data_IF_867321783108
#
_entry.id   IF_867321783108
#
_cell.length_a   1.000
_cell.length_b   1.000
_cell.length_c   1.000
_cell.angle_alpha   90.00
_cell.angle_beta   90.00
_cell.angle_gamma   90.00
#
_symmetry.space_group_name_H-M   'P 1'
#
loop_
_entity.id
_entity.type
_entity.pdbx_description
1 polymer ?
#
# COMPACT_ATOMS: atom_id res chain seq x y z
N UNK A 1 -21.55 -2.94 7.33
CA UNK A 1 -21.47 -4.20 8.92
C UNK A 1 -20.03 -3.79 9.14
N UNK A 2 -19.43 -4.48 8.21
CA UNK A 2 -17.87 -4.56 8.72
C UNK A 2 -17.13 -3.38 9.26
N UNK A 3 -17.34 -2.10 8.17
CA UNK A 3 -16.60 -0.95 8.72
C UNK A 3 -17.21 -0.19 9.92
N UNK A 4 -18.30 -0.31 9.93
CA UNK A 4 -18.99 -0.13 11.50
C UNK A 4 -18.26 -1.07 12.88
N UNK A 5 -18.29 -2.43 12.32
CA UNK A 5 -17.67 -3.02 13.92
C UNK A 5 -16.22 -2.69 14.09
N UNK A 6 -15.56 -2.82 12.80
CA UNK A 6 -14.46 -2.02 12.77
C UNK A 6 -14.44 -1.23 12.92
N UNK A 7 -14.70 0.30 13.04
CA UNK A 7 -15.27 1.33 13.59
C UNK A 7 -15.05 1.27 14.76
N UNK A 8 -16.10 0.70 15.36
CA UNK A 8 -16.76 0.49 17.24
C UNK A 8 -15.51 0.29 18.07
N UNK A 9 -14.83 -1.16 17.37
CA UNK A 9 -13.86 -1.76 17.83
C UNK A 9 -12.59 -1.09 18.18
N UNK A 10 -12.49 0.29 16.61
CA UNK A 10 -11.17 0.88 16.99
C UNK A 10 -11.75 1.98 17.74
N UNK A 11 -12.22 2.76 18.31
CA UNK A 11 -12.62 3.20 19.19
C UNK A 11 -12.40 2.36 20.91
N UNK A 12 -13.28 1.32 20.88
CA UNK A 12 -13.00 0.95 22.19
C UNK A 12 -11.45 0.69 22.43
N UNK A 13 -10.94 0.38 21.44
CA UNK A 13 -9.28 0.15 22.23
C UNK A 13 -8.77 1.22 22.00
N UNK A 14 -8.90 2.49 21.45
CA UNK A 14 -8.22 4.06 21.29
C UNK A 14 -7.40 4.14 22.57
N UNK A 15 -7.85 4.42 24.38
CA UNK A 15 -7.28 4.48 24.78
C UNK A 15 -6.29 3.78 25.38
N UNK A 16 -6.56 2.43 25.09
CA UNK A 16 -5.61 1.37 25.30
C UNK A 16 -3.91 1.39 24.78
N UNK A 17 -4.66 1.58 22.91
CA UNK A 17 -3.76 1.80 22.27
C UNK A 17 -2.95 2.84 22.45
N UNK A 18 -3.45 3.75 22.43
CA UNK A 18 -2.75 5.47 22.88
C UNK A 18 -1.60 5.52 24.39
N UNK A 19 -2.33 4.42 25.26
CA UNK A 19 -1.57 3.87 26.46
C UNK A 19 -0.34 3.00 26.11
N UNK A 20 -0.37 1.88 25.67
CA UNK A 20 1.02 1.10 24.99
C UNK A 20 1.74 1.72 24.16
N UNK A 21 1.69 2.50 23.25
CA UNK A 21 2.26 3.21 22.45
C UNK A 21 3.00 4.59 23.50
N UNK A 22 2.83 4.93 24.40
CA UNK A 22 3.28 5.61 25.16
C UNK A 22 3.52 7.29 24.95
N UNK A 23 1.86 7.35 24.65
CA UNK A 23 1.64 9.04 24.42
C UNK A 23 1.87 9.77 25.23
N UNK A 24 2.49 11.09 24.33
CA UNK A 24 3.35 12.13 25.53
C UNK A 24 1.95 12.94 26.13
N UNK A 25 1.67 13.06 26.99
CA UNK A 25 0.60 13.64 27.99
C UNK A 25 0.02 15.16 27.46
N UNK A 26 0.91 16.16 27.15
CA UNK A 26 0.88 17.13 26.12
C UNK A 26 0.08 16.59 24.79
N UNK A 27 -0.01 15.79 23.91
CA UNK A 27 -0.44 15.83 22.62
C UNK A 27 -1.32 14.59 23.12
N UNK A 28 -1.82 13.79 24.28
CA UNK A 28 -3.06 13.08 24.59
C UNK A 28 -4.07 12.90 24.16
N UNK A 29 -4.73 14.23 24.18
CA UNK A 29 -6.14 14.64 24.77
C UNK A 29 -6.48 14.99 22.82
N UNK A 30 -5.93 15.23 21.99
CA UNK A 30 -5.58 16.12 20.89
C UNK A 30 -5.77 14.53 20.06
N UNK A 31 -4.39 13.73 20.50
CA UNK A 31 -4.46 12.71 19.70
C UNK A 31 -5.90 11.96 19.74
N UNK A 32 -6.37 11.57 20.97
CA UNK A 32 -7.84 10.49 20.98
C UNK A 32 -8.48 11.27 20.48
N UNK A 33 -8.66 13.13 20.31
CA UNK A 33 -9.66 13.76 19.15
C UNK A 33 -9.53 13.34 18.11
N UNK A 34 -8.17 13.06 17.31
CA UNK A 34 -8.17 13.26 16.31
C UNK A 34 -8.42 11.95 15.47
N UNK A 35 -7.74 10.76 16.12
CA UNK A 35 -8.26 9.25 15.88
C UNK A 35 -9.69 8.56 16.34
N UNK A 36 -10.41 9.20 16.88
CA UNK A 36 -11.70 9.08 17.37
C UNK A 36 -12.38 9.70 15.86
N UNK A 37 -12.43 10.45 15.49
CA UNK A 37 -12.87 11.50 14.22
C UNK A 37 -12.33 10.43 13.04
N UNK A 38 -11.12 10.08 12.95
CA UNK A 38 -10.47 9.54 12.30
C UNK A 38 -10.88 8.09 12.04
N UNK A 39 -11.33 7.74 13.00
CA UNK A 39 -12.14 6.01 13.27
C UNK A 39 -13.69 6.19 12.90
N UNK A 40 -14.23 7.49 13.02
CA UNK A 40 -15.72 7.40 12.28
C UNK A 40 -15.84 7.24 10.94
N UNK A 41 -14.54 7.78 10.27
CA UNK A 41 -14.71 8.00 8.94
C UNK A 41 -14.49 6.40 8.11
N UNK A 42 -13.86 5.52 8.66
CA UNK A 42 -13.61 3.97 8.07
C UNK A 42 -14.77 3.53 8.02
N UNK A 43 -16.10 3.30 7.79
CA UNK A 43 -17.39 2.94 7.36
C UNK A 43 -17.53 3.60 6.23
N UNK A 44 -17.19 4.85 5.56
CA UNK A 44 -16.88 5.86 4.39
C UNK A 44 -15.87 5.41 3.77
N UNK A 45 -14.91 5.45 4.50
CA UNK A 45 -13.45 4.70 3.38
C UNK A 45 -13.78 3.46 2.92
N UNK A 46 -14.31 2.73 3.32
CA UNK A 46 -14.62 1.37 2.91
C UNK A 46 -15.50 0.95 1.81
N UNK A 47 -16.34 2.20 2.15
CA UNK A 47 -17.78 1.97 0.59
C UNK A 47 -16.66 2.58 -0.27
N UNK A 48 -16.22 3.67 -0.44
CA UNK A 48 -15.43 4.29 -1.08
C UNK A 48 -14.48 3.41 -1.74
N UNK A 49 -14.10 2.52 -0.72
CA UNK A 49 -13.29 1.39 -1.63
C UNK A 49 -13.89 0.44 -2.14
N UNK A 50 -14.67 -0.38 -1.86
CA UNK A 50 -15.97 -1.13 -2.67
C UNK A 50 -16.38 -0.47 -3.88
N UNK A 51 -16.79 0.71 -3.56
CA UNK A 51 -17.42 1.28 -4.94
C UNK A 51 -16.58 1.36 -6.14
N UNK A 52 -15.34 1.93 -5.56
CA UNK A 52 -14.44 2.63 -6.40
C UNK A 52 -13.47 1.05 -7.29
N UNK A 53 -13.97 -0.01 -6.17
CA UNK A 53 -12.99 -1.40 -7.39
C UNK A 53 -14.16 -1.96 -7.84
N UNK A 54 -15.64 -1.86 -7.63
CA UNK A 54 -17.03 -2.47 -8.82
C UNK A 54 -16.40 -1.50 -10.32
N UNK A 55 -16.33 0.11 -9.75
CA UNK A 55 -16.01 0.32 -11.12
C UNK A 55 -15.42 0.18 -12.35
N UNK A 56 -13.88 -0.02 -11.16
CA UNK A 56 -12.56 -0.50 -11.83
C UNK A 56 -12.70 -1.81 -12.34
N UNK A 57 -13.90 -2.71 -12.02
CA UNK A 57 -13.60 -4.19 -12.09
C UNK A 57 -14.71 -4.18 -13.78
N UNK A 58 -14.76 -2.99 -13.95
CA UNK A 58 -16.22 -2.97 -15.30
C UNK A 58 -15.47 -2.56 -16.35
N UNK A 59 -14.30 -1.53 -16.04
CA UNK A 59 -13.09 -1.27 -16.64
C UNK A 59 -13.04 0.32 -16.88
N UNK A 60 -13.88 1.17 -15.81
CA UNK A 60 -14.22 2.52 -15.22
C UNK A 60 -13.21 2.98 -14.93
N UNK A 61 -11.87 3.59 -15.06
CA UNK A 61 -11.01 3.86 -14.02
C UNK A 61 -11.03 5.77 -13.88
N UNK A 62 -12.12 5.96 -14.53
CA UNK A 62 -11.87 7.66 -14.66
C UNK A 62 -12.95 8.30 -13.85
N UNK A 63 -14.13 7.49 -13.73
CA UNK A 63 -14.90 7.89 -12.33
C UNK A 63 -14.27 7.49 -10.85
N UNK A 64 -13.76 6.95 -10.65
CA UNK A 64 -13.52 6.87 -9.40
C UNK A 64 -12.01 7.98 -9.45
N UNK A 65 -11.03 8.13 -10.16
CA UNK A 65 -10.05 9.26 -9.86
C UNK A 65 -11.07 10.78 -9.64
N UNK A 66 -12.04 10.97 -10.93
CA UNK A 66 -12.94 12.24 -10.18
C UNK A 66 -13.42 12.33 -9.12
N UNK A 67 -13.87 11.68 -8.58
CA UNK A 67 -14.47 11.92 -6.97
C UNK A 67 -12.81 11.57 -6.23
N UNK A 68 -12.23 10.87 -6.57
CA UNK A 68 -10.63 11.55 -5.65
C UNK A 68 -10.69 12.55 -5.58
N UNK A 69 -10.29 13.11 -6.93
CA UNK A 69 -10.22 14.52 -6.75
C UNK A 69 -11.00 15.15 -6.14
N UNK A 70 -12.31 15.23 -6.42
CA UNK A 70 -13.35 16.02 -5.92
C UNK A 70 -12.99 15.80 -4.19
N UNK A 71 -13.05 14.70 -3.72
CA UNK A 71 -12.73 14.59 -2.29
C UNK A 71 -11.46 15.23 -2.20
N UNK A 72 -10.52 15.50 -2.74
CA UNK A 72 -9.06 16.12 -2.52
C UNK A 72 -9.56 17.59 -2.05
N UNK A 73 -10.27 18.41 -3.46
CA UNK A 73 -10.53 19.45 -3.53
C UNK A 73 -10.91 20.43 -2.11
N UNK A 74 -12.12 19.09 -1.46
CA UNK A 74 -13.61 19.48 -0.81
C UNK A 74 -12.77 19.20 0.55
N UNK A 75 -11.63 18.15 0.97
CA UNK A 75 -10.87 18.84 1.86
C UNK A 75 -10.01 20.00 2.42
N UNK A 76 -9.29 19.91 1.15
CA UNK A 76 -8.78 21.53 0.93
C UNK A 76 -9.36 22.48 1.32
N UNK A 77 -10.52 22.69 0.63
CA UNK A 77 -11.26 23.93 1.26
C UNK A 77 -11.66 23.93 2.91
N UNK A 78 -12.11 22.70 3.34
CA UNK A 78 -12.54 22.34 4.30
C UNK A 78 -11.26 22.58 5.68
N UNK A 79 -10.48 21.98 5.25
CA UNK A 79 -9.03 22.76 5.91
C UNK A 79 -9.01 23.91 6.09
N UNK A 80 -8.90 24.58 5.02
CA UNK A 80 -8.85 25.86 5.26
C UNK A 80 -9.57 26.93 6.08
N UNK A 81 -11.15 26.42 6.01
CA UNK A 81 -11.86 26.87 6.36
C UNK A 81 -11.95 26.15 8.15
N UNK A 82 -11.86 24.85 8.43
CA UNK A 82 -11.67 24.80 9.91
C UNK A 82 -10.66 24.82 10.70
N UNK A 83 -9.81 24.61 9.59
CA UNK A 83 -8.55 25.14 10.46
C UNK A 83 -8.10 26.27 10.81
N UNK A 84 -7.62 27.33 9.39
CA UNK A 84 -7.24 28.73 9.17
C UNK A 84 -8.19 29.67 9.78
N UNK A 85 -9.74 29.76 9.45
CA UNK A 85 -10.48 30.45 9.62
C UNK A 85 -11.44 30.56 11.14
N UNK A 86 -11.58 28.94 11.03
CA UNK A 86 -12.81 28.69 12.80
C UNK A 86 -11.47 28.46 13.73
N UNK A 87 -10.72 27.98 13.70
CA UNK A 87 -9.15 27.50 14.48
C UNK A 87 -9.43 26.63 15.28
N UNK A 88 -10.12 25.68 14.39
CA UNK A 88 -10.78 23.82 15.18
C UNK A 88 -9.36 23.27 15.16
N UNK A 89 -8.15 23.62 14.66
CA UNK A 89 -6.24 23.12 14.69
C UNK A 89 -6.74 21.70 14.59
N UNK A 90 -6.24 20.57 15.42
CA UNK A 90 -6.27 18.86 14.58
C UNK A 90 -7.67 18.42 14.82
N UNK A 91 -8.49 18.99 15.39
CA UNK A 91 -9.68 18.17 15.47
C UNK A 91 -10.36 18.94 14.05
N UNK A 92 -10.31 20.02 13.48
CA UNK A 92 -10.63 20.68 12.01
C UNK A 92 -10.70 20.07 11.47
N UNK A 93 -8.73 19.40 10.98
CA UNK A 93 -8.35 18.76 10.43
C UNK A 93 -9.04 17.44 10.14
N UNK A 94 -9.44 16.57 11.17
CA UNK A 94 -9.78 15.51 11.05
C UNK A 94 -11.26 15.24 10.56
N UNK A 95 -12.22 16.66 11.20
CA UNK A 95 -13.48 16.65 10.71
C UNK A 95 -13.47 17.07 8.80
N UNK A 96 -12.56 17.77 8.36
CA UNK A 96 -12.43 17.94 7.09
C UNK A 96 -12.19 16.69 6.38
N UNK A 97 -11.35 16.01 6.79
CA UNK A 97 -10.93 14.32 6.26
C UNK A 97 -12.11 13.61 5.99
N UNK A 98 -12.83 13.28 7.23
CA UNK A 98 -14.06 12.27 7.44
C UNK A 98 -15.08 12.94 6.43
N UNK A 99 -15.82 14.33 6.22
CA UNK A 99 -16.26 15.09 5.09
C UNK A 99 -16.42 15.23 3.48
N UNK A 100 -14.63 14.79 3.57
CA UNK A 100 -13.95 14.53 2.29
C UNK A 100 -14.06 13.07 1.87
N UNK A 101 -13.61 12.08 2.62
CA UNK A 101 -14.10 11.05 2.44
C UNK A 101 -15.82 9.97 2.49
N UNK A 102 -16.42 11.08 3.24
CA UNK A 102 -18.23 10.89 3.03
C UNK A 102 -18.65 11.58 1.60
N UNK A 103 -18.28 12.82 0.67
CA UNK A 103 -18.46 13.32 -0.17
C UNK A 103 -17.72 12.10 -1.00
N UNK A 104 -16.41 11.45 -0.87
CA UNK A 104 -16.24 10.46 -2.09
C UNK A 104 -16.79 9.32 -1.97
N UNK A 105 -17.52 8.61 -1.12
CA UNK A 105 -18.08 7.51 -0.79
C UNK A 105 -19.37 7.65 -1.34
N UNK A 106 -20.36 8.73 -0.98
CA UNK A 106 -21.74 9.30 -1.62
C UNK A 106 -21.45 9.33 -3.30
N UNK A 107 -20.30 9.89 -3.96
CA UNK A 107 -20.48 10.34 -5.05
C UNK A 107 -20.12 8.56 -5.66
N UNK A 108 -18.98 7.79 -5.43
CA UNK A 108 -19.01 6.83 -5.65
C UNK A 108 -20.09 5.65 -6.08
N UNK A 109 -21.07 5.79 -4.32
CA UNK A 109 -22.02 5.22 -4.43
C UNK A 109 -23.20 5.11 -5.28
N UNK A 110 -23.58 6.89 -5.64
CA UNK A 110 -24.38 7.01 -6.53
C UNK A 110 -24.20 6.74 -7.92
N UNK A 111 -23.13 7.05 -8.58
CA UNK A 111 -22.38 6.59 -9.73
C UNK A 111 -22.52 5.22 -9.76
N UNK A 112 -22.00 4.02 -8.83
CA UNK A 112 -22.57 2.54 -8.86
C UNK A 112 -23.78 1.91 -9.74
N UNK A 113 -24.40 2.89 -9.06
CA UNK A 113 -26.09 2.22 -8.33
C UNK A 113 -27.31 3.24 -9.30
N UNK A 114 -26.29 4.27 -9.97
CA UNK A 114 -27.54 4.85 -11.26
C UNK A 114 -26.30 4.87 -12.24
N UNK A 115 -24.82 4.86 -12.45
CA UNK A 115 -24.12 5.09 -13.78
C UNK A 115 -23.54 3.98 -13.89
N UNK A 116 -23.80 2.75 -13.70
CA UNK A 116 -23.61 1.42 -14.25
C UNK A 116 -25.03 0.61 -14.94
N UNK A 117 -24.94 0.89 -16.12
CA UNK A 117 -26.18 -0.50 -16.44
C UNK A 117 -26.29 -1.80 -16.45
N UNK A 118 -24.94 -2.21 -16.32
CA UNK A 118 -24.43 -3.52 -16.66
C UNK A 118 -24.57 -4.42 -14.86
N UNK A 119 -24.50 -3.25 -14.02
CA UNK A 119 -24.17 -3.77 -12.51
C UNK A 119 -26.39 -3.72 -12.12
N UNK A 120 -27.00 -3.25 -12.39
CA UNK A 120 -28.02 -2.91 -12.19
C UNK A 120 -28.76 -3.89 -10.33
N UNK A 121 -27.66 -2.71 -9.28
CA UNK A 121 -27.60 -3.35 -8.45
C UNK A 121 -28.93 -3.39 -7.70
N UNK A 122 -29.78 -4.52 -7.15
CA UNK A 122 -31.00 -4.52 -6.24
C UNK A 122 -30.46 -4.54 -5.15
N UNK A 123 -31.48 -4.00 -4.37
CA UNK A 123 -31.50 -3.97 -2.58
C UNK A 123 -31.03 -5.76 -2.13
N UNK A 124 -31.88 -6.35 -2.58
CA UNK A 124 -32.10 -7.99 -2.24
C UNK A 124 -30.06 -8.50 -2.14
N UNK A 125 -29.61 -7.98 -3.27
CA UNK A 125 -28.09 -8.15 -3.99
C UNK A 125 -27.06 -7.83 -3.04
N UNK A 126 -26.95 -7.14 -2.02
CA UNK A 126 -26.64 -6.25 -0.25
C UNK A 126 -26.19 -7.42 0.38
N UNK A 127 -27.88 -8.63 0.73
CA UNK A 127 -27.42 -9.45 1.38
C UNK A 127 -26.79 -10.60 1.67
N UNK A 128 -25.68 -10.94 2.40
CA UNK A 128 -24.76 -11.46 2.02
C UNK A 128 -25.36 -12.98 2.21
N UNK A 129 -24.63 -13.48 1.56
CA UNK A 129 -24.66 -14.97 1.57
C UNK A 129 -23.52 -15.70 2.02
N UNK A 130 -23.84 -17.00 2.86
CA UNK A 130 -22.91 -17.62 3.36
C UNK A 130 -21.37 -18.07 1.97
N UNK A 131 -22.07 -18.65 1.10
CA UNK A 131 -21.10 -18.99 -0.12
C UNK A 131 -20.63 -17.87 -0.73
N UNK A 132 -21.23 -16.64 -0.99
CA UNK A 132 -20.11 -15.09 -1.46
C UNK A 132 -19.41 -14.73 -0.40
N UNK A 133 -20.05 -14.42 1.07
CA UNK A 133 -18.83 -14.30 2.35
C UNK A 133 -17.72 -15.13 2.17
N UNK A 134 -17.78 -16.42 2.06
CA UNK A 134 -16.74 -17.38 2.07
C UNK A 134 -16.02 -17.22 0.86
N UNK A 135 -16.07 -16.76 0.30
CA UNK A 135 -15.05 -16.66 -1.34
C UNK A 135 -14.61 -15.50 -1.29
N UNK A 136 -14.81 -14.45 -0.79
CA UNK A 136 -14.51 -13.47 -0.77
C UNK A 136 -13.66 -13.05 0.56
N UNK A 137 -13.60 -13.62 1.82
CA UNK A 137 -12.73 -13.86 2.72
C UNK A 137 -12.03 -15.09 2.03
N UNK A 138 -11.72 -15.31 1.28
CA UNK A 138 -10.77 -16.34 1.12
C UNK A 138 -10.02 -16.21 0.20
N UNK A 139 -10.32 -14.53 -0.88
CA UNK A 139 -9.57 -14.06 -1.77
C UNK A 139 -8.54 -12.93 -0.80
N UNK A 140 -9.48 -12.02 0.11
CA UNK A 140 -9.12 -10.88 1.35
C UNK A 140 -8.43 -10.73 2.33
N UNK A 141 -8.42 -12.45 2.87
CA UNK A 141 -7.56 -13.03 4.38
C UNK A 141 -5.59 -12.74 3.71
N UNK A 142 -5.75 -13.38 2.59
CA UNK A 142 -4.29 -13.17 2.25
C UNK A 142 -4.08 -12.38 2.13
N UNK A 143 -4.61 -11.30 1.56
CA UNK A 143 -4.28 -9.98 0.83
C UNK A 143 -3.61 -9.51 2.17
N UNK A 144 -4.92 -9.09 3.34
CA UNK A 144 -4.96 -8.61 4.41
C UNK A 144 -3.87 -8.69 5.35
N UNK A 145 -3.44 -10.34 5.37
CA UNK A 145 -2.28 -10.72 6.07
C UNK A 145 -1.03 -10.37 5.51
N UNK A 146 -0.84 -10.21 4.24
CA UNK A 146 0.53 -9.70 3.76
C UNK A 146 0.64 -8.03 3.85
N UNK A 147 -0.49 -7.23 4.12
CA UNK A 147 0.00 -6.19 4.58
C UNK A 147 0.55 -6.24 6.01
N UNK A 148 -0.26 -6.62 6.73
CA UNK A 148 -0.09 -7.39 8.41
C UNK A 148 1.22 -7.57 8.66
N UNK A 149 1.75 -8.63 7.57
CA UNK A 149 3.19 -9.58 7.98
C UNK A 149 4.51 -7.84 7.41
N UNK A 150 3.97 -7.72 6.52
CA UNK A 150 4.87 -6.35 5.97
C UNK A 150 5.14 -5.11 6.88
N UNK A 151 4.59 -4.96 7.59
CA UNK A 151 3.88 -3.81 8.38
C UNK A 151 4.75 -4.78 10.04
N UNK A 152 4.60 -5.74 10.22
CA UNK A 152 5.69 -6.40 11.26
C UNK A 152 6.61 -6.29 10.90
N UNK A 153 6.87 -7.10 9.91
CA UNK A 153 8.74 -6.91 9.64
C UNK A 153 9.54 -5.46 8.91
N UNK A 154 8.33 -4.64 9.00
CA UNK A 154 8.87 -3.20 9.32
C UNK A 154 9.44 -2.20 10.53
N UNK A 155 8.48 -2.87 11.29
CA UNK A 155 8.50 -2.76 13.11
C UNK A 155 9.84 -3.14 13.32
N UNK A 156 10.30 -4.18 12.76
CA UNK A 156 10.94 -5.07 13.23
C UNK A 156 12.63 -4.70 13.07
N UNK A 157 12.34 -4.05 11.56
CA UNK A 157 13.85 -3.58 11.22
C UNK A 157 14.09 -2.02 11.19
N UNK A 158 12.66 -1.18 11.81
CA UNK A 158 12.73 0.05 12.57
C UNK A 158 13.60 -0.12 13.95
N UNK A 159 13.02 -0.64 14.77
CA UNK A 159 13.81 -1.28 16.49
C UNK A 159 15.20 -1.26 15.94
N UNK A 160 15.40 -2.68 14.58
CA UNK A 160 17.23 -2.25 14.72
C UNK A 160 17.40 -1.05 14.39
N UNK A 161 16.76 -0.64 13.45
CA UNK A 161 18.06 1.06 13.04
C UNK A 161 17.79 1.82 14.46
N UNK A 162 17.15 1.48 15.30
CA UNK A 162 16.80 2.50 16.77
C UNK A 162 17.91 2.12 16.89
N UNK A 163 18.89 1.32 17.36
CA UNK A 163 19.67 0.67 18.28
C UNK A 163 20.90 1.63 18.02
N UNK A 164 20.64 2.30 16.48
CA UNK A 164 22.31 3.58 16.06
C UNK A 164 22.15 4.87 16.12
N UNK A 165 21.01 5.11 16.98
CA UNK A 165 20.50 6.80 17.35
C UNK A 165 20.44 7.29 16.26
N UNK A 166 19.57 8.85 16.99
CA UNK A 166 18.67 9.79 16.60
C UNK A 166 19.40 9.83 15.34
N UNK A 167 20.35 10.01 14.72
CA UNK A 167 20.98 10.44 12.99
C UNK A 167 20.69 9.88 12.50
N UNK A 168 20.75 8.66 12.40
CA UNK A 168 20.73 7.16 11.49
C UNK A 168 18.82 6.92 11.64
N UNK A 169 18.42 6.75 12.22
CA UNK A 169 17.01 6.95 12.40
C UNK A 169 16.19 7.96 11.72
N UNK A 170 16.88 9.38 11.64
CA UNK A 170 16.55 10.31 11.00
C UNK A 170 16.60 10.16 9.65
N UNK A 171 17.67 9.96 9.42
CA UNK A 171 18.05 9.43 7.83
C UNK A 171 17.34 8.42 7.10
N UNK A 172 17.45 7.36 7.93
CA UNK A 172 16.80 6.38 7.36
C UNK A 172 15.20 6.63 7.11
N UNK A 173 14.59 7.05 8.36
CA UNK A 173 13.04 8.02 7.79
C UNK A 173 12.97 8.88 6.09
N UNK A 174 14.29 9.49 6.08
CA UNK A 174 13.83 10.67 4.83
C UNK A 174 13.93 10.08 3.97
N UNK A 175 15.29 9.04 4.00
CA UNK A 175 15.26 8.22 3.04
C UNK A 175 14.37 6.87 2.43
N UNK A 176 13.30 6.62 3.46
CA UNK A 176 12.53 5.36 3.47
C UNK A 176 11.50 6.77 2.97
N UNK A 177 10.75 7.68 2.95
CA UNK A 177 10.02 8.42 2.32
C UNK A 177 10.25 8.89 0.79
N UNK A 178 12.00 8.81 0.41
CA UNK A 178 12.16 9.26 -0.94
C UNK A 178 12.46 7.79 -1.92
N UNK A 179 12.13 6.56 -1.14
CA UNK A 179 11.87 5.08 -1.99
C UNK A 179 10.38 5.00 -1.68
N UNK A 180 9.61 5.28 -1.02
CA UNK A 180 7.99 5.54 -1.00
C UNK A 180 7.51 6.16 -2.20
N UNK A 181 7.84 7.21 -2.37
CA UNK A 181 7.11 8.29 -3.38
C UNK A 181 7.77 7.55 -5.26
N UNK A 182 9.16 7.22 -4.86
CA UNK A 182 9.86 5.92 -6.23
C UNK A 182 8.80 4.87 -6.10
N UNK A 183 8.22 4.19 -5.42
CA UNK A 183 7.52 3.14 -5.32
C UNK A 183 6.20 3.42 -6.22
N UNK A 184 5.63 4.74 -6.00
CA UNK A 184 4.31 4.56 -6.31
C UNK A 184 3.85 4.24 -7.75
N UNK A 185 4.31 4.82 -8.92
CA UNK A 185 4.43 4.88 -10.06
C UNK A 185 4.70 3.44 -10.39
N UNK A 186 5.42 2.39 -10.05
CA UNK A 186 5.89 0.96 -9.98
C UNK A 186 4.10 0.17 -9.50
N UNK A 187 4.18 0.28 -8.22
CA UNK A 187 3.06 -0.51 -7.65
C UNK A 187 1.96 -0.19 -7.91
N UNK A 188 1.43 1.29 -8.69
CA UNK A 188 0.31 1.70 -9.49
C UNK A 188 -0.05 1.01 -10.79
N UNK A 189 1.16 0.76 -11.46
CA UNK A 189 1.37 0.04 -12.54
C UNK A 189 0.84 -1.51 -12.87
N UNK A 190 1.37 -2.21 -11.49
CA UNK A 190 1.10 -3.63 -10.71
C UNK A 190 -0.40 -3.15 -10.88
N UNK A 191 -0.83 -2.55 -10.13
CA UNK A 191 -2.48 -3.00 -9.57
C UNK A 191 -3.33 -2.87 -11.19
N UNK A 192 -3.01 -1.91 -11.34
CA UNK A 192 -3.63 -1.64 -12.95
C UNK A 192 -3.61 -3.05 -13.63
N UNK A 193 -2.37 -3.60 -13.94
CA UNK A 193 -2.11 -4.77 -14.56
C UNK A 193 -2.81 -5.65 -14.06
N UNK A 194 -3.14 -5.81 -13.02
CA UNK A 194 -3.53 -7.18 -11.91
C UNK A 194 -5.23 -6.80 -12.35
N UNK A 195 -5.85 -5.87 -12.86
CA UNK A 195 -7.10 -5.59 -13.18
C UNK A 195 -7.63 -6.09 -14.39
N UNK A 196 -6.63 -5.48 -15.62
CA UNK A 196 -6.51 -6.07 -16.74
C UNK A 196 -6.22 -7.89 -17.18
N UNK A 197 -5.45 -8.51 -16.28
CA UNK A 197 -5.24 -9.90 -16.21
C UNK A 197 -6.49 -10.72 -15.61
N UNK A 198 -7.20 -9.58 -14.49
CA UNK A 198 -8.15 -10.24 -13.73
C UNK A 198 -9.79 -10.77 -14.80
N UNK A 199 -9.91 -9.10 -15.65
CA UNK A 199 -10.70 -9.10 -16.80
C UNK A 199 -10.74 -10.47 -17.80
N UNK A 200 -9.18 -10.24 -18.30
CA UNK A 200 -9.03 -11.24 -19.37
C UNK A 200 -9.16 -12.79 -18.71
N UNK A 201 -8.69 -12.61 -17.55
CA UNK A 201 -8.74 -14.32 -16.98
C UNK A 201 -10.39 -14.81 -16.72
N UNK A 202 -11.40 -13.76 -16.45
CA UNK A 202 -12.67 -14.24 -16.57
C UNK A 202 -12.94 -14.26 -17.96
N UNK A 203 -12.73 -13.72 -18.81
CA UNK A 203 -12.78 -13.87 -20.36
C UNK A 203 -12.14 -15.10 -21.33
N UNK A 204 -11.33 -15.77 -20.22
CA UNK A 204 -10.81 -16.78 -21.08
C UNK A 204 -9.42 -16.61 -21.98
N UNK A 205 -9.43 -14.96 -22.34
CA UNK A 205 -8.29 -14.43 -23.42
C UNK A 205 -6.96 -14.73 -22.65
N UNK A 206 -6.31 -15.91 -22.56
CA UNK A 206 -5.18 -16.41 -21.91
C UNK A 206 -3.89 -15.72 -22.73
N UNK A 207 -3.80 -15.77 -23.56
CA UNK A 207 -2.95 -15.22 -24.80
C UNK A 207 -2.98 -13.92 -24.25
N UNK A 208 -3.81 -13.07 -24.12
CA UNK A 208 -3.97 -11.94 -23.95
C UNK A 208 -3.13 -11.29 -22.41
N UNK A 209 -3.11 -12.10 -21.72
CA UNK A 209 -2.86 -11.96 -20.10
C UNK A 209 -1.33 -12.16 -20.61
N UNK A 210 -0.78 -13.17 -20.72
CA UNK A 210 0.91 -13.92 -21.27
C UNK A 210 1.79 -12.48 -22.13
N UNK A 211 1.19 -11.82 -23.04
CA UNK A 211 1.54 -10.90 -23.97
C UNK A 211 1.60 -9.43 -22.79
N UNK A 212 0.39 -8.86 -22.48
CA UNK A 212 0.22 -7.81 -21.51
C UNK A 212 1.27 -7.65 -19.80
N UNK A 213 1.36 -9.38 -19.76
CA UNK A 213 2.34 -8.94 -18.52
C UNK A 213 3.41 -9.03 -18.68
N UNK A 214 4.03 -9.80 -19.89
CA UNK A 214 5.63 -9.41 -20.62
C UNK A 214 5.68 -7.89 -21.04
N UNK A 215 4.60 -6.95 -21.28
CA UNK A 215 4.88 -5.69 -21.81
C UNK A 215 4.73 -4.68 -20.57
N UNK A 216 3.72 -4.99 -19.21
CA UNK A 216 3.96 -4.26 -18.16
C UNK A 216 5.16 -4.42 -17.41
N UNK A 217 5.49 -6.09 -17.05
CA UNK A 217 7.01 -6.06 -16.64
C UNK A 217 8.31 -5.73 -17.35
N UNK A 218 8.21 -5.39 -18.76
CA UNK A 218 9.60 -4.18 -19.52
C UNK A 218 8.86 -2.90 -18.87
N UNK A 219 8.16 -2.19 -19.06
CA UNK A 219 7.69 -1.11 -18.54
C UNK A 219 7.83 -0.70 -17.21
N UNK A 220 7.75 -1.85 -16.21
CA UNK A 220 7.87 -1.77 -14.53
C UNK A 220 9.19 -1.59 -14.70
N UNK A 221 9.73 -2.93 -15.44
CA UNK A 221 11.44 -2.88 -15.03
C UNK A 221 12.19 -1.52 -15.45
N UNK A 222 11.87 -0.74 -16.44
CA UNK A 222 12.27 0.56 -17.46
C UNK A 222 12.23 1.67 -16.14
N UNK A 223 10.92 1.83 -15.38
CA UNK A 223 10.47 2.50 -14.61
C UNK A 223 11.23 2.18 -13.41
N UNK A 224 11.99 1.04 -12.90
CA UNK A 224 12.62 0.50 -11.67
C UNK A 224 14.03 1.43 -11.86
N UNK A 225 14.55 0.82 -13.19
CA UNK A 225 15.57 1.63 -13.21
C UNK A 225 16.16 3.35 -13.45
N UNK A 226 14.86 3.89 -13.72
CA UNK A 226 15.07 5.54 -13.86
C UNK A 226 15.28 5.80 -12.28
N UNK A 227 13.70 5.18 -11.41
CA UNK A 227 13.56 5.57 -9.75
C UNK A 227 14.77 5.33 -9.31
N UNK A 228 16.09 3.95 -9.89
CA UNK A 228 16.71 3.73 -9.18
C UNK A 228 18.25 4.73 -9.75
N UNK A 229 18.25 4.98 -10.69
CA UNK A 229 19.17 6.14 -11.15
C UNK A 229 18.37 7.61 -10.68
N UNK A 230 17.38 7.82 -10.14
CA UNK A 230 16.84 8.98 -9.06
C UNK A 230 17.54 9.03 -8.01
N UNK A 231 17.22 8.40 -7.39
CA UNK A 231 17.89 7.67 -5.86
C UNK A 231 19.33 7.49 -5.86
N UNK A 232 19.73 7.10 -7.24
CA UNK A 232 21.14 7.04 -6.77
C UNK A 232 21.93 8.35 -6.91
N UNK A 233 21.52 9.05 -7.90
CA UNK A 233 21.95 10.32 -7.95
C UNK A 233 21.58 11.71 -7.80
N UNK A 234 20.24 11.17 -7.73
CA UNK A 234 19.26 12.71 -6.57
C UNK A 234 18.94 12.33 -4.97
N UNK A 235 19.63 11.40 -4.85
CA UNK A 235 19.06 10.87 -3.21
C UNK A 235 19.39 11.63 -2.31
N UNK A 236 20.56 12.29 -2.37
CA UNK A 236 21.04 13.60 -1.40
C UNK A 236 20.18 14.75 -1.04
N UNK A 237 19.66 15.00 -2.21
CA UNK A 237 18.86 16.66 -2.66
C UNK A 237 17.68 15.80 -2.07
N UNK A 238 17.25 14.89 -2.62
CA UNK A 238 15.71 14.28 -1.98
C UNK A 238 15.94 14.22 -0.74
N UNK A 239 16.92 13.49 0.02
CA UNK A 239 16.38 13.57 1.66
C UNK A 239 16.96 14.94 2.07
N UNK A 240 17.74 16.04 1.41
CA UNK A 240 17.68 17.54 2.06
C UNK A 240 16.25 17.85 2.23
N UNK A 241 15.33 17.64 1.03
CA UNK A 241 13.54 18.03 1.25
C UNK A 241 13.06 18.01 2.69
N UNK A 242 13.47 16.70 3.53
CA UNK A 242 12.80 16.03 4.37
C UNK A 242 13.41 16.27 5.80
N UNK A 243 14.61 17.09 5.47
CA UNK A 243 15.41 17.42 6.76
C UNK A 243 15.96 18.76 7.08
N UNK A 244 15.80 19.41 8.06
CA UNK A 244 16.30 20.98 8.59
C UNK A 244 17.74 20.86 8.85
N UNK A 245 18.45 19.75 9.43
CA UNK A 245 19.42 19.83 9.95
C UNK A 245 19.93 18.94 9.38
N UNK A 246 21.07 19.54 8.54
CA UNK A 246 22.04 18.28 7.19
C UNK A 246 22.97 18.78 8.11
N UNK A 247 23.76 17.41 8.95
CA UNK A 247 25.01 17.17 9.38
C UNK A 247 25.49 16.02 8.51
N UNK A 248 27.12 15.60 8.45
CA UNK A 248 27.78 15.14 7.39
C UNK A 248 26.94 13.12 8.36
N UNK A 249 26.95 13.19 9.59
CA UNK A 249 26.30 11.81 9.74
C UNK A 249 25.53 11.10 9.06
N UNK A 250 24.33 12.48 9.08
CA UNK A 250 22.99 11.76 8.46
C UNK A 250 22.76 11.63 6.86
N UNK A 251 24.00 12.08 6.09
CA UNK A 251 23.79 12.60 4.80
C UNK A 251 24.59 10.91 4.68
N UNK A 252 25.52 11.12 5.07
CA UNK A 252 26.33 9.50 5.17
C UNK A 252 25.44 7.56 5.37
N UNK A 253 24.69 8.19 6.47
CA UNK A 253 23.79 6.79 6.55
C UNK A 253 22.62 6.88 5.74
N UNK A 254 22.22 7.99 4.90
CA UNK A 254 20.86 7.86 4.43
C UNK A 254 21.68 7.65 2.26
N UNK A 255 22.79 8.37 2.17
CA UNK A 255 23.27 7.73 1.28
C UNK A 255 23.56 6.40 1.14
N UNK A 256 24.30 5.16 1.99
CA UNK A 256 24.54 4.01 2.67
C UNK A 256 22.99 3.33 2.39
N UNK A 257 22.19 3.89 2.75
CA UNK A 257 20.79 2.78 2.25
C UNK A 257 20.52 3.55 0.94
N UNK A 258 20.29 4.32 0.76
CA UNK A 258 19.64 5.08 -1.10
C UNK A 258 20.60 3.73 -2.03
N UNK A 259 21.65 4.36 -1.70
CA UNK A 259 22.79 3.26 -2.38
C UNK A 259 22.45 1.93 -2.60
N UNK A 260 22.27 1.39 -1.62
CA UNK A 260 21.90 -0.31 -1.33
C UNK A 260 20.55 -0.37 -1.64
N UNK A 261 19.30 0.23 -1.89
CA UNK A 261 17.94 0.16 -2.50
C UNK A 261 18.61 0.50 -3.96
N UNK A 262 18.86 1.47 -4.31
CA UNK A 262 19.09 1.65 -5.86
C UNK A 262 20.11 0.77 -6.55
N UNK A 263 20.83 -0.29 -6.04
CA UNK A 263 20.97 -1.55 -6.75
C UNK A 263 19.95 -2.18 -6.81
N UNK A 264 19.19 -2.34 -6.19
CA UNK A 264 18.72 -4.17 -5.86
C UNK A 264 17.03 -3.33 -6.24
N UNK A 265 16.94 -2.37 -7.13
CA UNK A 265 15.58 -1.52 -7.26
C UNK A 265 14.58 -2.64 -8.13
N UNK A 266 15.00 -3.09 -8.89
CA UNK A 266 14.78 -3.79 -10.15
C UNK A 266 13.61 -5.24 -9.22
N UNK A 267 14.32 -5.16 -8.02
CA UNK A 267 13.68 -6.62 -7.59
C UNK A 267 12.63 -6.03 -6.99
N UNK A 268 11.92 -4.85 -6.72
CA UNK A 268 10.73 -4.65 -6.09
C UNK A 268 9.61 -4.31 -7.67
N UNK A 269 10.42 -4.09 -8.69
CA UNK A 269 9.52 -4.65 -9.70
C UNK A 269 8.76 -6.07 -10.49
N UNK A 270 9.75 -7.03 -10.29
CA UNK A 270 9.34 -8.24 -9.78
C UNK A 270 8.22 -8.41 -8.75
N UNK A 271 9.04 -8.16 -7.64
CA UNK A 271 7.72 -8.25 -6.59
C UNK A 271 6.64 -8.09 -7.06
N UNK A 272 6.22 -6.14 -7.05
CA UNK A 272 5.35 -5.75 -7.71
C UNK A 272 4.34 -6.37 -8.69
N UNK A 273 4.78 -6.84 -9.94
CA UNK A 273 4.26 -7.36 -11.12
C UNK A 273 3.61 -8.61 -11.30
N UNK A 274 4.69 -9.38 -10.29
CA UNK A 274 4.28 -11.13 -10.39
C UNK A 274 3.59 -11.30 -9.04
N UNK A 275 3.15 -10.29 -8.01
CA UNK A 275 2.64 -10.22 -7.08
C UNK A 275 0.46 -9.79 -7.28
N UNK A 276 0.91 -8.83 -7.53
CA UNK A 276 -0.59 -8.41 -9.02
C UNK A 276 -1.15 -9.17 -9.88
N UNK A 277 -0.26 -9.35 -10.62
CA UNK A 277 -0.80 -10.67 -12.17
C UNK A 277 -1.46 -11.86 -11.02
N UNK A 278 -0.74 -12.26 -10.16
CA UNK A 278 -1.27 -13.47 -9.47
C UNK A 278 -2.10 -13.15 -8.89
N UNK A 279 -2.61 -12.09 -8.42
CA UNK A 279 -3.94 -11.32 -7.21
C UNK A 279 -5.07 -11.56 -8.19
N UNK A 280 -4.61 -11.03 -9.51
CA UNK A 280 -5.39 -10.78 -10.77
C UNK A 280 -5.93 -12.34 -11.23
N UNK A 281 -4.93 -13.10 -11.27
CA UNK A 281 -5.72 -14.25 -11.26
C UNK A 281 -6.68 -15.34 -10.72
N UNK A 282 -6.37 -14.88 -8.71
CA UNK A 282 -7.46 -15.12 -8.29
C UNK A 282 -6.62 -16.43 -7.44
N UNK A 283 -4.62 -15.65 -7.49
CA UNK A 283 -4.00 -16.87 -6.67
C UNK A 283 -3.16 -15.67 -5.19
N UNK A 284 -4.61 -15.35 -4.95
CA UNK A 284 -4.50 -14.23 -3.93
C UNK A 284 -3.39 -15.04 -2.46
N UNK A 285 -3.31 -15.90 -2.12
CA UNK A 285 -2.46 -16.88 -1.26
C UNK A 285 -0.78 -16.64 -1.82
N UNK A 286 -0.25 -16.09 -2.93
CA UNK A 286 0.72 -15.95 -2.95
C UNK A 286 1.31 -14.48 -2.63
N UNK A 287 0.30 -13.57 -2.02
CA UNK A 287 0.72 -12.36 -1.41
C UNK A 287 0.89 -12.63 -0.04
N UNK A 288 0.31 -13.60 0.52
CA UNK A 288 0.71 -14.24 2.07
C UNK A 288 1.74 -14.75 2.07
N UNK A 289 2.60 -15.70 0.77
CA UNK A 289 3.64 -16.21 0.78
C UNK A 289 4.74 -15.30 0.54
N UNK A 290 4.61 -14.07 -0.69
CA UNK A 290 5.67 -12.97 -0.65
C UNK A 290 5.52 -12.16 0.78
N UNK A 291 4.40 -11.80 1.40
CA UNK A 291 4.29 -11.29 2.98
C UNK A 291 5.73 -11.95 3.65
N UNK A 292 5.59 -13.40 3.65
CA UNK A 292 6.29 -14.18 4.74
C UNK A 292 7.82 -13.95 4.18
N UNK A 293 7.93 -14.37 3.11
CA UNK A 293 9.50 -13.87 2.70
C UNK A 293 9.91 -12.72 3.12
N UNK A 294 9.38 -11.59 3.21
CA UNK A 294 9.73 -10.62 3.02
C UNK A 294 10.13 -10.13 4.83
N UNK A 295 9.15 -11.10 5.58
CA UNK A 295 9.16 -10.80 6.77
C UNK A 295 10.55 -11.92 7.25
N UNK A 296 10.57 -13.14 7.02
CA UNK A 296 11.67 -13.53 6.97
C UNK A 296 13.22 -12.77 6.68
N UNK A 297 13.06 -12.24 5.53
CA UNK A 297 14.13 -11.44 4.96
C UNK A 297 14.59 -10.57 5.87
N UNK A 298 13.99 -9.59 6.63
CA UNK A 298 13.83 -8.49 7.23
C UNK A 298 14.60 -8.77 8.87
N UNK A 299 13.60 -9.78 9.20
CA UNK A 299 14.05 -10.56 10.78
C UNK A 299 15.64 -10.96 10.69
N UNK A 300 15.46 -11.82 9.54
CA UNK A 300 17.00 -12.39 9.29
C UNK A 300 18.24 -11.29 8.99
N UNK A 301 17.96 -10.33 8.57
CA UNK A 301 19.26 -9.10 8.44
C UNK A 301 19.03 -8.49 9.81
N UNK A 302 17.88 -8.26 10.53
CA UNK A 302 17.83 -7.37 11.94
C UNK A 302 18.41 -8.45 12.91
N UNK A 303 18.55 -9.11 13.08
CA UNK A 303 18.77 -10.13 14.06
C UNK A 303 20.19 -10.89 13.97
N UNK A 304 20.28 -11.58 12.53
CA UNK A 304 21.49 -12.47 12.55
C UNK A 304 22.75 -11.72 11.42
N UNK A 305 22.59 -10.52 10.68
CA UNK A 305 23.07 -9.76 9.87
C UNK A 305 23.78 -8.09 10.77
N UNK A 306 22.64 -7.77 11.31
CA UNK A 306 22.76 -6.71 11.69
C UNK A 306 24.06 -6.75 13.08
N UNK A 307 24.72 -7.49 14.05
CA UNK A 307 25.27 -7.47 14.96
C UNK A 307 26.53 -7.99 14.37
N UNK A 308 26.97 -8.16 12.92
CA UNK A 308 28.23 -8.47 12.35
C UNK A 308 28.63 -7.19 11.58
N UNK A 309 27.45 -6.83 10.78
CA UNK A 309 27.87 -6.03 9.71
C UNK A 309 26.97 -4.63 10.27
N UNK A 310 26.60 -4.10 11.18
CA UNK A 310 26.05 -2.88 11.52
C UNK A 310 24.93 -2.14 10.38
N UNK A 311 24.91 -1.11 10.39
CA UNK A 311 23.84 -0.24 9.76
C UNK A 311 24.01 -0.83 7.74
N UNK A 312 25.45 -1.18 7.31
CA UNK A 312 25.25 -1.47 5.86
C UNK A 312 24.50 -2.77 6.20
N UNK A 313 24.30 -3.83 6.85
CA UNK A 313 23.28 -4.99 7.04
C UNK A 313 21.70 -4.61 6.95
N UNK A 314 21.25 -3.38 8.11
CA UNK A 314 20.13 -2.94 7.77
C UNK A 314 19.78 -2.04 6.17
N UNK A 315 20.50 -1.67 5.88
CA UNK A 315 20.31 -0.71 4.39
C UNK A 315 19.82 -2.19 3.33
N UNK A 316 20.14 -3.29 3.34
CA UNK A 316 20.19 -4.34 2.63
C UNK A 316 18.94 -4.97 3.15
N UNK A 317 18.66 -5.27 3.99
CA UNK A 317 17.16 -5.14 4.39
C UNK A 317 15.99 -5.70 3.34
N UNK A 318 15.64 -4.24 2.90
CA UNK A 318 14.68 -4.55 1.73
C UNK A 318 15.06 -5.21 0.37
N UNK A 319 16.43 -5.24 0.12
CA UNK A 319 16.75 -6.20 -1.06
C UNK A 319 16.41 -7.23 -1.03
N UNK A 320 17.04 -8.02 0.45
CA UNK A 320 17.08 -9.17 0.69
C UNK A 320 15.85 -9.76 0.97
N UNK A 321 14.99 -8.90 1.84
CA UNK A 321 13.41 -9.20 1.80
C UNK A 321 12.35 -9.33 -0.06
N UNK A 322 12.67 -8.44 -0.58
CA UNK A 322 12.26 -8.46 -2.02
C UNK A 322 12.75 -9.87 -2.35
N UNK A 323 14.04 -10.15 -2.46
CA UNK A 323 14.89 -11.63 -2.99
C UNK A 323 13.35 -12.32 -2.52
N UNK A 324 13.67 -12.90 -1.41
CA UNK A 324 13.01 -13.80 -0.65
C UNK A 324 11.67 -13.77 -1.20
N UNK A 325 10.84 -12.97 -1.07
CA UNK A 325 9.32 -12.84 -1.69
C UNK A 325 9.41 -13.35 -3.33
N UNK A 326 10.19 -12.94 -4.02
CA UNK A 326 10.38 -12.96 -5.42
C UNK A 326 10.55 -14.45 -5.92
N UNK A 327 11.05 -15.26 -5.15
CA UNK A 327 11.44 -16.96 -5.70
C UNK A 327 10.67 -17.62 -5.49
N UNK A 328 9.34 -17.14 -4.65
CA UNK A 328 8.29 -18.49 -4.52
C UNK A 328 6.99 -17.64 -5.80
N UNK A 329 7.33 -16.09 -5.57
CA UNK A 329 6.23 -15.72 -6.87
C UNK A 329 6.66 -16.11 -8.46
N UNK A 330 8.20 -15.88 -8.64
CA UNK A 330 8.15 -16.80 -9.64
C UNK A 330 7.91 -18.14 -9.88
N UNK A 331 8.29 -19.21 -9.01
CA UNK A 331 7.52 -19.95 -8.88
C UNK A 331 6.42 -20.37 -9.76
N UNK A 332 5.41 -19.78 -8.32
CA UNK A 332 3.80 -19.75 -8.97
C UNK A 332 3.68 -19.11 -10.26
N UNK A 333 4.03 -17.96 -10.65
CA UNK A 333 3.79 -17.63 -11.83
C UNK A 333 4.08 -18.32 -13.06
N UNK A 334 5.45 -18.85 -12.82
CA UNK A 334 5.81 -20.12 -14.01
C UNK A 334 4.89 -21.17 -14.18
N UNK A 335 4.03 -21.67 -12.96
CA UNK A 335 3.46 -22.48 -13.05
C UNK A 335 2.05 -22.20 -13.57
N UNK A 336 1.59 -21.53 -13.14
CA UNK A 336 0.16 -20.64 -14.11
C UNK A 336 0.58 -20.44 -15.16
N UNK A 337 1.78 -19.71 -15.69
CA UNK A 337 1.85 -18.85 -17.02
C UNK A 337 1.88 -20.30 -18.12
N UNK A 338 2.86 -21.88 -17.39
CA UNK A 338 2.62 -22.91 -18.53
C UNK A 338 1.01 -23.61 -18.24
N UNK A 339 0.03 -23.43 -17.45
CA UNK A 339 -1.52 -23.63 -17.63
C UNK A 339 -2.01 -22.88 -18.23
N UNK A 340 -1.93 -21.48 -18.28
CA UNK A 340 -2.25 -20.71 -19.65
C UNK A 340 -1.82 -20.79 -20.97
N UNK A 341 -1.04 -21.36 -21.13
CA UNK A 341 0.03 -21.41 -22.55
C UNK A 341 -0.78 -22.50 -22.91
N UNK A 342 -1.24 -23.49 -22.17
CA UNK A 342 -2.12 -25.05 -22.66
C UNK A 342 -3.29 -24.94 -22.97
N UNK A 343 -3.63 -23.74 -21.97
CA UNK A 343 -5.37 -23.81 -22.32
C UNK A 343 -5.91 -22.70 -23.47
N UNK A 344 -5.05 -21.84 -23.77
CA UNK A 344 -4.51 -20.73 -25.33
C UNK A 344 -4.52 -21.10 -26.16
N UNK A 345 -3.62 -23.19 -26.10
CA UNK A 345 -3.55 -23.78 -27.56
C UNK A 345 -4.50 -24.95 -28.01
N UNK A 346 -5.54 -24.46 -27.42
CA UNK A 346 -6.79 -25.34 -27.03
C UNK A 346 -8.25 -24.48 -27.60
#
# INVERSE_FOLDING_TARGET
ITGVLFSALALLVLHPMLGWIHTPKEIYDLSVQYAAIMYLGVPAQLLYNVFTGIARSVGDSKKPLLFLLISVAVNLVLDLLFVAHFGWGVAGAAWATLISQIVAAVSAGIYVFRGIPVLQLKARMLVPTAKRTRRQLALGIPVSLQFTITSIGSMILQSAVNGFGANVVAAFTAAGRAESITNIPMSNLAVAASTFVAQNYGAGQYRRILTTVRKVFVVDLGLSVLCSLVLFFGGEQIVGLFMTDYNSQIVYAAKEYLFAISLCYSLVSVLFVLRNTLQGLGCTYANAVAGAGELIGRITVSYLFTPLFGFKAVCFAGPVAWLLADLPLIVLYWRKAKQMRKLSNQ
#
